data_IF_206629000897
#
_entry.id   IF_206629000897
#
_cell.length_a   1.000
_cell.length_b   1.000
_cell.length_c   1.000
_cell.angle_alpha   90.00
_cell.angle_beta   90.00
_cell.angle_gamma   90.00
#
_symmetry.space_group_name_H-M   'P 1'
#
loop_
_entity.id
_entity.type
_entity.pdbx_description
1 polymer ?
#
# COMPACT_ATOMS: atom_id res chain seq x y z
N UNK A 1 24.52 5.81 2.67
CA UNK A 1 23.94 6.49 3.14
C UNK A 1 22.72 6.76 2.54
N UNK A 2 21.84 6.11 2.06
CA UNK A 2 20.68 6.20 1.56
C UNK A 2 19.47 6.79 2.36
N UNK A 3 18.90 7.78 2.02
CA UNK A 3 17.68 7.92 3.03
C UNK A 3 16.56 7.47 2.89
N UNK A 4 15.48 7.38 3.31
CA UNK A 4 14.26 7.22 3.29
C UNK A 4 13.59 7.83 2.38
N UNK A 5 13.43 7.56 1.14
CA UNK A 5 12.56 8.45 0.26
C UNK A 5 11.06 7.99 0.64
N UNK A 6 10.43 9.48 0.35
CA UNK A 6 8.95 9.82 0.55
C UNK A 6 8.53 9.15 -0.58
N UNK A 7 7.22 8.77 -0.21
CA UNK A 7 5.77 8.55 -0.83
C UNK A 7 5.62 8.90 -2.59
N UNK A 8 4.78 8.07 -3.08
CA UNK A 8 4.16 8.47 -4.27
C UNK A 8 4.52 8.69 -6.05
N UNK A 9 5.56 8.70 -6.20
CA UNK A 9 6.28 9.84 -7.10
C UNK A 9 6.52 9.12 -8.02
N UNK A 10 6.38 8.69 -9.07
CA UNK A 10 6.42 8.00 -10.24
C UNK A 10 8.05 8.82 -10.73
N UNK A 11 8.87 8.60 -10.39
CA UNK A 11 10.12 9.17 -10.75
C UNK A 11 11.05 8.38 -12.03
N UNK A 12 10.24 9.08 -13.05
CA UNK A 12 10.77 8.92 -14.38
C UNK A 12 12.14 9.93 -14.85
N UNK A 13 12.67 10.32 -13.33
CA UNK A 13 13.99 11.33 -12.81
C UNK A 13 14.83 11.21 -13.78
N UNK A 14 15.44 9.56 -14.66
CA UNK A 14 16.26 9.38 -15.52
C UNK A 14 15.90 9.98 -16.63
N UNK A 15 14.74 10.25 -17.11
CA UNK A 15 14.28 10.90 -18.27
C UNK A 15 14.97 12.50 -18.66
N UNK A 16 15.78 12.50 -19.63
CA UNK A 16 16.00 13.98 -19.84
C UNK A 16 14.72 14.78 -20.62
N UNK A 17 14.41 15.97 -19.35
CA UNK A 17 13.90 16.88 -19.54
C UNK A 17 14.05 17.59 -21.05
N UNK A 18 12.80 17.97 -21.71
CA UNK A 18 12.77 18.71 -22.98
C UNK A 18 13.78 19.98 -22.94
N UNK A 19 14.12 20.18 -21.44
CA UNK A 19 15.46 21.10 -21.96
C UNK A 19 16.79 20.86 -21.77
N UNK A 20 16.70 19.64 -21.54
CA UNK A 20 18.34 18.90 -21.15
C UNK A 20 18.40 19.48 -19.54
N UNK A 21 17.85 19.57 -18.66
CA UNK A 21 17.89 19.35 -17.00
C UNK A 21 16.71 18.30 -16.45
N UNK A 22 17.56 17.48 -15.32
CA UNK A 22 16.85 16.23 -14.82
C UNK A 22 14.93 16.88 -14.72
N UNK A 23 14.20 15.34 -14.82
CA UNK A 23 13.25 15.98 -14.82
C UNK A 23 12.66 16.35 -12.95
N UNK A 24 11.81 17.08 -13.28
CA UNK A 24 11.02 17.60 -11.68
C UNK A 24 9.58 17.68 -12.06
N UNK A 25 9.30 16.62 -12.77
CA UNK A 25 8.00 16.67 -12.76
C UNK A 25 7.47 15.19 -11.55
N UNK A 26 6.01 15.30 -10.87
CA UNK A 26 5.74 14.74 -10.13
C UNK A 26 4.30 14.43 -11.26
N UNK A 27 4.19 13.00 -10.63
CA UNK A 27 3.08 12.75 -11.64
C UNK A 27 2.23 11.38 -10.22
N UNK A 28 1.08 11.74 -10.53
CA UNK A 28 0.17 10.96 -8.80
C UNK A 28 -0.51 10.34 -10.19
N UNK A 29 -0.84 8.80 -9.67
CA UNK A 29 -2.00 8.50 -10.07
C UNK A 29 -2.63 7.61 -9.05
N UNK A 30 -4.43 7.68 -9.28
CA UNK A 30 -4.92 6.66 -8.23
C UNK A 30 -4.78 5.55 -8.76
N UNK A 31 -4.88 4.70 -7.21
CA UNK A 31 -4.78 3.17 -7.69
C UNK A 31 -6.42 2.58 -7.78
N UNK A 32 -7.12 3.27 -7.16
CA UNK A 32 -8.69 3.07 -7.30
C UNK A 32 -9.85 4.03 -7.43
N UNK A 33 -10.66 3.58 -8.18
CA UNK A 33 -12.16 4.71 -8.19
C UNK A 33 -12.12 5.61 -6.91
N UNK A 34 -12.10 6.72 -7.31
CA UNK A 34 -12.53 7.95 -6.36
C UNK A 34 -13.42 8.64 -7.06
N UNK A 35 -14.75 8.72 -5.88
CA UNK A 35 -15.62 9.21 -6.35
C UNK A 35 -15.49 10.75 -5.94
N UNK A 36 -16.84 11.08 -6.75
CA UNK A 36 -16.28 12.69 -6.55
C UNK A 36 -17.01 13.19 -5.13
N UNK A 37 -16.06 14.73 -4.19
CA UNK A 37 -16.01 14.89 -3.20
C UNK A 37 -15.75 14.13 -2.03
N UNK A 38 -14.61 12.94 -2.44
CA UNK A 38 -13.71 12.46 -1.76
C UNK A 38 -12.72 13.09 -1.44
N UNK A 39 -12.02 12.58 0.01
CA UNK A 39 -10.39 13.15 0.17
C UNK A 39 -9.34 12.63 -0.94
N UNK A 40 -8.27 12.95 -1.69
CA UNK A 40 -7.45 12.05 -1.86
C UNK A 40 -6.12 11.65 -0.79
N UNK A 41 -5.82 11.17 -0.59
CA UNK A 41 -4.92 10.80 0.66
C UNK A 41 -3.33 10.22 -0.31
N UNK A 42 -2.20 10.49 0.43
CA UNK A 42 -1.55 9.87 0.14
C UNK A 42 -0.61 9.19 1.31
N UNK A 43 0.32 7.67 0.95
CA UNK A 43 1.13 7.76 2.28
C UNK A 43 2.52 8.63 1.86
N UNK A 44 2.66 8.88 3.88
CA UNK A 44 3.90 9.85 4.04
C UNK A 44 5.16 9.27 4.37
N UNK A 45 5.30 7.39 3.92
CA UNK A 45 5.95 6.83 4.19
C UNK A 45 5.72 5.45 3.88
N UNK A 46 6.73 4.27 3.79
CA UNK A 46 6.45 3.34 3.07
C UNK A 46 5.37 2.50 3.63
N UNK A 47 4.43 2.15 2.52
CA UNK A 47 3.07 1.42 2.92
C UNK A 47 3.33 0.00 3.76
N UNK A 48 4.57 -0.80 3.77
CA UNK A 48 4.89 -1.81 4.71
C UNK A 48 5.00 -2.18 6.36
N UNK A 49 4.98 -0.83 6.60
CA UNK A 49 5.59 -0.18 8.13
C UNK A 49 4.28 -0.98 8.88
N UNK A 50 4.27 -0.97 10.11
CA UNK A 50 3.19 -1.67 10.77
C UNK A 50 2.79 -0.43 11.81
N UNK A 51 1.86 -0.65 12.32
CA UNK A 51 0.75 0.18 13.15
C UNK A 51 1.84 0.96 13.73
N UNK A 52 2.31 0.45 14.98
CA UNK A 52 3.40 0.97 16.11
C UNK A 52 4.40 1.83 15.33
N UNK A 53 5.07 1.37 14.51
CA UNK A 53 6.12 2.57 13.33
C UNK A 53 5.48 3.76 12.88
N UNK A 54 3.85 3.67 12.15
CA UNK A 54 3.32 5.07 11.53
C UNK A 54 3.11 5.75 12.86
N UNK A 55 2.69 5.03 13.71
CA UNK A 55 1.94 6.07 14.86
C UNK A 55 2.86 6.64 15.43
N UNK A 56 4.04 6.17 15.70
CA UNK A 56 5.27 7.20 16.57
C UNK A 56 5.87 8.14 15.33
N UNK A 57 5.93 7.79 14.32
CA UNK A 57 6.45 8.21 13.14
C UNK A 57 5.65 9.49 13.17
N UNK A 58 4.27 9.71 12.89
CA UNK A 58 3.41 10.57 13.15
C UNK A 58 3.16 11.30 13.95
N UNK A 59 2.96 10.71 15.32
CA UNK A 59 3.05 11.49 16.64
C UNK A 59 4.48 12.17 16.65
N UNK A 60 5.64 11.63 16.53
CA UNK A 60 6.74 12.35 16.60
C UNK A 60 7.54 13.67 16.29
N UNK A 61 6.79 13.08 14.53
CA UNK A 61 7.61 13.96 13.68
C UNK A 61 6.26 15.15 13.21
N UNK A 62 5.13 14.75 12.94
CA UNK A 62 3.82 15.49 12.60
C UNK A 62 2.73 15.97 13.56
N UNK A 63 2.68 15.18 14.60
CA UNK A 63 1.76 15.74 15.93
C UNK A 63 0.63 15.37 15.66
N UNK A 64 -0.28 14.70 15.00
CA UNK A 64 -0.99 14.13 14.67
C UNK A 64 -1.35 12.53 15.29
N UNK A 65 -2.43 12.36 15.51
CA UNK A 65 -2.37 10.50 15.55
C UNK A 65 -3.59 10.18 14.45
N UNK A 66 -2.74 8.98 13.21
CA UNK A 66 -3.27 8.57 12.52
C UNK A 66 -4.85 7.54 12.75
N UNK A 67 -5.89 8.38 12.28
CA UNK A 67 -6.98 7.22 11.99
C UNK A 67 -7.64 6.76 11.02
N UNK A 68 -6.98 6.42 10.16
CA UNK A 68 -7.34 6.19 8.67
C UNK A 68 -7.57 4.99 8.66
N UNK A 69 -8.71 4.21 8.05
CA UNK A 69 -9.69 2.98 8.07
C UNK A 69 -8.25 1.48 8.75
N UNK A 70 -6.98 1.71 7.87
CA UNK A 70 -5.82 0.53 8.52
C UNK A 70 -5.77 0.89 10.06
N UNK A 71 -5.66 2.05 10.27
CA UNK A 71 -5.09 2.37 11.64
C UNK A 71 -5.89 2.39 12.67
N UNK A 72 -7.73 2.17 12.20
CA UNK A 72 -8.33 1.64 13.05
C UNK A 72 -8.87 0.54 13.10
N UNK A 73 -8.25 -0.64 12.07
CA UNK A 73 -8.26 -2.27 12.18
C UNK A 73 -7.11 -2.64 12.69
N UNK A 74 -5.86 -2.46 12.46
CA UNK A 74 -4.27 -2.76 13.04
C UNK A 74 -4.45 -2.11 14.92
N UNK A 75 -5.33 -1.32 14.79
CA UNK A 75 -4.84 -1.08 16.66
C UNK A 75 -5.23 -1.91 17.45
N UNK A 76 -6.66 -2.60 16.38
CA UNK A 76 -7.24 -4.12 17.97
C UNK A 76 -6.36 -5.05 17.55
N UNK A 77 -5.39 -5.23 16.98
CA UNK A 77 -4.77 -6.50 16.66
C UNK A 77 -3.83 -6.98 17.72
N UNK A 78 -4.02 -7.47 18.29
CA UNK A 78 -3.11 -7.83 19.73
C UNK A 78 -1.63 -7.93 19.05
N UNK A 79 -0.76 -7.21 19.18
CA UNK A 79 0.72 -7.45 19.53
C UNK A 79 0.57 -8.93 20.15
N UNK A 80 1.27 -9.75 19.84
CA UNK A 80 1.72 -10.95 19.99
C UNK A 80 3.07 -10.59 20.79
N UNK A 81 4.19 -9.51 20.61
CA UNK A 81 5.06 -9.14 21.59
C UNK A 81 4.92 -8.51 22.51
N UNK A 82 3.33 -8.47 23.00
CA UNK A 82 3.04 -7.88 24.97
C UNK A 82 2.19 -8.93 25.61
N UNK A 83 2.93 -10.60 25.52
CA UNK A 83 2.42 -11.41 26.99
C UNK A 83 3.50 -11.91 27.22
N UNK A 84 3.87 -11.43 28.24
CA UNK A 84 4.36 -11.90 29.19
C UNK A 84 3.52 -11.63 30.47
N UNK A 85 2.51 -12.60 30.31
CA UNK A 85 1.34 -12.91 31.17
C UNK A 85 -0.08 -12.08 31.51
N UNK A 86 -0.83 -13.08 30.66
CA UNK A 86 -2.21 -13.65 31.35
C UNK A 86 -2.81 -14.28 30.51
N UNK A 87 -2.67 -15.88 30.48
CA UNK A 87 -3.40 -16.75 30.41
C UNK A 87 -5.02 -16.46 31.17
N UNK A 88 -5.64 -16.34 29.93
CA UNK A 88 -7.16 -17.00 29.62
C UNK A 88 -7.70 -17.12 28.12
N UNK A 89 -7.25 -18.30 27.57
CA UNK A 89 -7.85 -18.35 26.33
C UNK A 89 -9.66 -17.76 25.75
N UNK A 90 -9.51 -16.82 25.47
CA UNK A 90 -10.67 -16.62 24.59
C UNK A 90 -10.56 -16.96 22.88
N UNK A 91 -11.52 -17.86 22.66
CA UNK A 91 -11.35 -18.03 21.40
C UNK A 91 -12.50 -17.59 21.10
N UNK A 92 -12.15 -16.13 20.26
CA UNK A 92 -12.70 -15.16 19.53
C UNK A 92 -12.79 -15.66 18.01
N UNK A 93 -13.96 -16.20 17.98
CA UNK A 93 -14.52 -16.19 16.04
C UNK A 93 -15.08 -15.29 16.13
N UNK A 94 -14.02 -14.43 15.21
CA UNK A 94 -14.56 -12.83 14.90
C UNK A 94 -15.21 -14.11 13.06
N UNK A 95 -16.15 -13.76 13.39
CA UNK A 95 -17.31 -14.18 11.77
C UNK A 95 -17.40 -12.09 11.41
N UNK A 96 -15.84 -11.99 10.50
CA UNK A 96 -15.54 -11.21 9.65
C UNK A 96 -16.79 -10.99 8.57
N UNK A 97 -17.88 -10.58 8.45
CA UNK A 97 -18.48 -10.37 7.39
C UNK A 97 -17.80 -9.33 6.41
N UNK A 98 -17.21 -10.26 4.69
CA UNK A 98 -16.80 -9.74 4.12
C UNK A 98 -16.58 -8.29 3.69
N UNK A 99 -17.63 -7.84 3.81
CA UNK A 99 -18.32 -6.68 3.72
C UNK A 99 -16.95 -5.47 4.38
N UNK A 100 -16.30 -6.17 6.13
CA UNK A 100 -15.41 -5.39 6.51
C UNK A 100 -13.88 -5.29 5.77
N UNK A 101 -13.53 -6.55 5.01
CA UNK A 101 -12.66 -6.77 4.22
C UNK A 101 -12.08 -5.74 3.18
N UNK A 102 -12.42 -4.52 2.62
CA UNK A 102 -12.14 -3.76 1.12
C UNK A 102 -10.59 -2.95 1.33
N UNK A 103 -10.69 -2.73 2.55
CA UNK A 103 -9.31 -2.41 3.02
C UNK A 103 -7.99 -3.09 3.58
N UNK A 104 -8.56 -4.21 3.57
CA UNK A 104 -6.80 -5.42 3.35
C UNK A 104 -6.55 -5.95 2.20
N UNK A 105 -7.67 -5.83 1.53
CA UNK A 105 -7.34 -6.23 -0.77
C UNK A 105 -6.56 -4.69 -0.84
N UNK A 106 -6.60 -3.62 -0.19
CA UNK A 106 -5.24 -2.70 -0.73
C UNK A 106 -3.88 -2.60 -0.40
N UNK A 107 -4.26 -3.71 0.89
CA UNK A 107 -2.21 -4.19 1.07
C UNK A 107 -1.75 -5.39 -0.02
N UNK A 108 -2.74 -5.88 -0.35
CA UNK A 108 -2.32 -7.44 -0.99
C UNK A 108 -2.20 -6.72 -2.51
N UNK A 109 -2.80 -6.13 -2.98
CA UNK A 109 -2.54 -5.72 -4.40
C UNK A 109 -2.10 -4.42 -4.89
N UNK A 110 -1.98 -3.76 -4.13
CA UNK A 110 -1.35 -2.08 -4.84
C UNK A 110 0.10 -1.90 -3.58
N UNK A 111 0.48 -3.03 -2.48
CA UNK A 111 1.72 -3.11 -2.04
C UNK A 111 3.04 -3.81 -3.33
N UNK A 112 3.64 -3.22 -3.30
CA UNK A 112 5.46 -3.91 -4.31
C UNK A 112 5.50 -5.20 -3.51
N UNK A 113 5.40 -6.29 -4.59
CA UNK A 113 5.93 -7.63 -3.95
C UNK A 113 7.66 -7.85 -3.72
N UNK A 114 8.43 -6.80 -4.53
CA UNK A 114 9.41 -7.06 -3.96
C UNK A 114 9.88 -6.81 -2.61
N UNK A 115 10.51 -7.31 -1.93
CA UNK A 115 11.15 -7.79 -0.54
C UNK A 115 12.02 -6.62 -0.39
N UNK A 116 11.61 -5.57 1.04
CA UNK A 116 12.20 -4.30 1.38
C UNK A 116 11.56 -3.35 0.66
N UNK A 117 10.39 -3.07 -0.35
CA UNK A 117 10.33 -2.07 -1.50
C UNK A 117 9.57 -1.32 -0.82
N UNK A 118 8.43 -1.74 -0.09
CA UNK A 118 7.12 -1.05 0.57
C UNK A 118 7.09 0.11 -0.29
N UNK A 119 6.87 -0.37 -1.38
CA UNK A 119 6.28 1.00 -2.75
C UNK A 119 5.14 0.74 -2.86
N UNK A 120 4.19 1.44 -3.57
CA UNK A 120 2.64 0.81 -3.96
C UNK A 120 3.06 0.99 -5.36
N UNK A 121 2.14 -0.28 -6.41
CA UNK A 121 1.78 -0.63 -7.27
C UNK A 121 0.50 0.54 -7.63
N UNK A 122 0.46 1.24 -9.10
CA UNK A 122 -0.45 1.84 -9.55
C UNK A 122 -0.89 1.61 -11.23
N UNK A 123 -1.98 1.63 -11.81
CA UNK A 123 -2.12 1.34 -13.14
C UNK A 123 -1.46 2.16 -13.98
N UNK A 124 -0.63 1.45 -15.38
CA UNK A 124 -0.38 2.43 -15.67
C UNK A 124 -1.43 3.43 -16.78
N UNK A 125 -0.96 4.93 -17.40
CA UNK A 125 -1.79 5.29 -17.60
C UNK A 125 -2.97 4.88 -18.52
N UNK A 126 -4.11 5.30 -19.05
CA UNK A 126 -5.22 4.77 -19.36
C UNK A 126 -4.60 4.79 -21.07
N UNK A 127 -5.00 4.12 -22.06
CA UNK A 127 -4.71 4.24 -23.26
C UNK A 127 -5.42 5.44 -24.04
N UNK A 128 -5.63 6.19 -25.18
CA UNK A 128 -6.16 7.01 -26.06
C UNK A 128 -7.56 7.00 -25.94
N UNK A 129 -8.27 5.33 -25.56
CA UNK A 129 -9.33 5.07 -26.05
C UNK A 129 -9.86 4.93 -23.98
N UNK A 130 -9.13 5.32 -23.44
CA UNK A 130 -9.65 5.86 -22.02
C UNK A 130 -9.54 4.08 -21.01
N UNK A 131 -8.94 3.00 -21.75
CA UNK A 131 -8.91 1.91 -21.42
C UNK A 131 -7.93 1.67 -20.01
N UNK A 132 -8.44 1.62 -18.88
CA UNK A 132 -7.56 0.91 -17.86
C UNK A 132 -6.92 0.23 -18.30
N UNK A 133 -5.38 0.75 -17.36
CA UNK A 133 -4.20 -1.01 -17.73
C UNK A 133 -4.61 -2.22 -16.77
N UNK A 134 -4.59 -3.26 -17.20
CA UNK A 134 -4.08 -4.53 -16.14
C UNK A 134 -2.59 -4.43 -16.18
N UNK A 135 -1.72 -3.57 -16.08
CA UNK A 135 -0.48 -3.83 -15.89
C UNK A 135 -0.06 -2.52 -14.96
N UNK A 136 0.43 -2.35 -13.40
CA UNK A 136 0.47 -1.93 -12.54
C UNK A 136 1.78 -1.63 -12.50
N UNK A 137 2.28 -0.17 -12.25
CA UNK A 137 3.77 0.19 -11.96
C UNK A 137 4.58 0.64 -10.33
N UNK A 138 5.30 -0.13 -9.70
CA UNK A 138 5.77 0.25 -8.37
C UNK A 138 6.43 1.95 -8.43
N UNK A 139 5.62 2.82 -7.76
CA UNK A 139 6.18 4.00 -7.67
C UNK A 139 8.01 4.40 -7.41
N UNK A 140 8.38 3.49 -6.44
CA UNK A 140 9.74 3.16 -5.56
C UNK A 140 10.73 2.21 -6.65
N UNK A 141 10.48 1.37 -6.90
CA UNK A 141 11.20 0.38 -7.99
C UNK A 141 10.89 0.41 -9.31
N UNK A 142 10.18 0.48 -9.56
CA UNK A 142 9.52 0.64 -11.16
C UNK A 142 9.15 -0.52 -11.77
N UNK A 143 9.28 -1.61 -10.56
CA UNK A 143 8.84 -2.85 -10.78
C UNK A 143 6.81 -2.87 -11.53
N UNK A 144 6.92 -3.43 -12.81
CA UNK A 144 5.50 -4.05 -13.49
C UNK A 144 5.06 -5.16 -12.86
N UNK A 145 3.69 -5.10 -12.58
CA UNK A 145 3.11 -6.72 -12.40
C UNK A 145 1.66 -6.61 -12.68
N UNK A 146 1.19 -8.05 -13.26
CA UNK A 146 -0.25 -7.78 -13.90
C UNK A 146 -1.20 -7.51 -12.82
N UNK A 147 -2.60 -7.26 -13.36
CA UNK A 147 -3.65 -6.94 -12.02
C UNK A 147 -4.09 -8.82 -11.66
N UNK A 148 -4.00 -9.55 -12.64
CA UNK A 148 -4.06 -11.16 -12.15
C UNK A 148 -3.42 -11.67 -11.16
N UNK A 149 -2.39 -11.26 -11.34
CA UNK A 149 -1.41 -12.01 -10.27
C UNK A 149 -1.60 -11.67 -8.76
N UNK A 150 -2.65 -11.05 -8.81
CA UNK A 150 -3.09 -10.86 -7.14
C UNK A 150 -3.93 -12.08 -6.69
N UNK A 151 -4.82 -12.49 -7.90
CA UNK A 151 -5.96 -13.66 -7.38
C UNK A 151 -5.83 -14.98 -6.92
N UNK A 152 -4.38 -15.09 -6.47
CA UNK A 152 -4.08 -16.17 -6.00
C UNK A 152 -5.14 -17.25 -5.28
N UNK A 153 -5.63 -17.77 -6.21
CA UNK A 153 -6.54 -19.05 -6.42
C UNK A 153 -5.31 -19.99 -5.51
N UNK A 154 -5.24 -20.31 -4.40
CA UNK A 154 -4.03 -21.53 -3.98
C UNK A 154 -5.10 -22.91 -4.48
N UNK A 155 -4.53 -23.32 -5.70
CA UNK A 155 -5.01 -24.19 -6.58
C UNK A 155 -4.16 -25.85 -5.78
N UNK A 156 -4.94 -25.78 -5.03
CA UNK A 156 -4.86 -27.30 -3.95
C UNK A 156 -4.95 -28.68 -4.90
N UNK A 157 -3.81 -28.61 -5.38
CA UNK A 157 -3.73 -30.21 -6.38
C UNK A 157 -3.51 -31.14 -5.32
N UNK A 158 -4.82 -31.71 -5.10
CA UNK A 158 -4.44 -33.19 -4.46
C UNK A 158 -4.31 -34.11 -5.61
N UNK A 159 -3.13 -34.37 -4.77
CA UNK A 159 -2.31 -35.95 -5.88
C UNK A 159 -2.63 -36.46 -4.87
N UNK A 160 -3.12 -37.90 -5.76
CA UNK A 160 -4.17 -39.09 -5.25
C UNK A 160 -2.92 -40.36 -5.67
#
# INVERSE_FOLDING_TARGET
MKGPGLGFRFDYVDGVGRDGRGNTDIIVRAVHEISEGREVCLSYFPVNWVYKERQKRLGGGFGFVCECDRCLVEREWKDEEEEEGSDEGMDVEVEMEEEDFPHAYFFVKFVCDVEGCGGTLAPLPPSMEGVVSDVMECNVCGRLKKDEDCNGDGDMVDDE
#
